data_IF_844022135660
#
_entry.id   IF_844022135660
#
_cell.length_a   1.000
_cell.length_b   1.000
_cell.length_c   1.000
_cell.angle_alpha   90.00
_cell.angle_beta   90.00
_cell.angle_gamma   90.00
#
_symmetry.space_group_name_H-M   'P 1'
#
loop_
_entity.id
_entity.type
_entity.pdbx_description
1 polymer ?
#
# COMPACT_ATOMS: atom_id res chain seq x y z
N UNK A 1 -16.37 41.52 3.85
CA UNK A 1 -17.34 40.64 4.08
C UNK A 1 -16.30 39.11 3.74
N UNK A 2 -16.31 38.25 5.38
CA UNK A 2 -15.54 37.72 4.86
C UNK A 2 -16.77 36.28 4.78
N UNK A 3 -16.33 36.05 3.67
CA UNK A 3 -17.49 34.15 3.59
C UNK A 3 -17.44 33.47 4.36
N UNK A 4 -18.18 33.46 5.28
CA UNK A 4 -18.64 32.11 6.29
C UNK A 4 -18.96 30.97 5.83
N UNK A 5 -17.47 30.11 5.53
CA UNK A 5 -17.56 28.80 4.67
C UNK A 5 -18.46 28.15 5.89
N UNK A 6 -19.71 27.98 5.34
CA UNK A 6 -20.36 27.25 5.87
C UNK A 6 -19.68 25.11 6.17
N UNK A 7 -18.92 25.25 6.63
CA UNK A 7 -18.40 23.66 7.09
C UNK A 7 -19.57 22.84 6.79
N UNK A 8 -19.39 21.97 5.81
CA UNK A 8 -19.96 20.42 5.94
C UNK A 8 -19.48 19.68 6.75
N UNK A 9 -20.34 19.45 7.83
CA UNK A 9 -20.45 18.11 8.84
C UNK A 9 -19.77 16.45 8.13
N UNK A 10 -18.93 16.27 8.52
CA UNK A 10 -17.86 15.36 8.06
C UNK A 10 -18.72 14.03 8.26
N UNK A 11 -18.59 13.27 6.86
CA UNK A 11 -19.60 12.07 6.79
C UNK A 11 -19.37 11.27 7.90
N UNK A 12 -19.66 9.91 8.77
CA UNK A 12 -19.27 8.91 9.08
C UNK A 12 -18.07 8.29 8.57
N UNK A 13 -18.15 8.22 7.42
CA UNK A 13 -16.89 7.41 7.03
C UNK A 13 -15.90 8.04 7.03
N UNK A 14 -15.69 9.31 6.51
CA UNK A 14 -14.61 10.45 6.78
C UNK A 14 -13.73 9.84 8.06
N UNK A 15 -14.30 10.36 8.94
CA UNK A 15 -14.62 10.14 10.43
C UNK A 15 -13.32 8.79 10.92
N UNK A 16 -14.50 7.99 10.23
CA UNK A 16 -13.71 6.71 10.53
C UNK A 16 -12.39 6.36 9.62
N UNK A 17 -12.24 6.89 8.33
CA UNK A 17 -11.15 6.62 7.63
C UNK A 17 -9.70 7.57 8.65
N UNK A 18 -10.40 8.45 9.24
CA UNK A 18 -9.39 9.16 9.75
C UNK A 18 -8.61 8.87 11.43
N UNK A 19 -9.58 8.09 11.91
CA UNK A 19 -9.46 7.30 12.75
C UNK A 19 -8.82 6.05 12.79
N UNK A 20 -8.90 5.07 11.60
CA UNK A 20 -8.25 3.93 11.80
C UNK A 20 -7.03 4.17 10.89
N UNK A 21 -6.68 4.93 10.04
CA UNK A 21 -5.44 5.12 9.08
C UNK A 21 -4.85 6.78 9.83
N UNK A 22 -5.39 7.43 10.47
CA UNK A 22 -4.78 8.69 11.64
C UNK A 22 -4.10 10.12 10.51
N UNK A 23 -4.33 9.59 9.49
CA UNK A 23 -4.60 10.87 8.56
C UNK A 23 -5.35 12.21 9.09
N UNK A 24 -4.75 13.57 8.57
CA UNK A 24 -5.48 14.43 8.57
C UNK A 24 -5.55 15.46 7.86
N UNK A 25 -5.03 15.33 6.29
CA UNK A 25 -4.91 15.76 5.60
C UNK A 25 -6.37 15.20 4.49
N UNK A 26 -7.33 15.95 4.35
CA UNK A 26 -8.71 16.23 3.21
C UNK A 26 -8.14 15.46 2.35
N UNK A 27 -6.93 15.89 1.35
CA UNK A 27 -6.84 15.26 0.54
C UNK A 27 -5.87 13.75 0.31
N UNK A 28 -6.15 13.20 1.50
CA UNK A 28 -5.04 12.36 1.86
C UNK A 28 -6.49 11.24 2.30
N UNK A 29 -7.39 11.33 3.26
CA UNK A 29 -9.15 11.10 3.21
C UNK A 29 -10.11 10.88 1.80
N UNK A 30 -9.55 12.13 1.18
CA UNK A 30 -10.80 11.93 -0.41
C UNK A 30 -9.93 11.32 -1.08
N UNK A 31 -8.78 10.96 -1.19
CA UNK A 31 -7.92 9.57 -1.90
C UNK A 31 -8.48 8.66 -1.48
N UNK A 32 -7.98 8.31 -0.23
CA UNK A 32 -8.53 6.82 0.16
C UNK A 32 -10.42 6.60 -0.16
N UNK A 33 -11.24 7.91 -0.28
CA UNK A 33 -12.36 7.63 -0.34
C UNK A 33 -13.05 6.87 -1.66
N UNK A 34 -12.09 6.87 -2.20
CA UNK A 34 -12.05 6.29 -3.72
C UNK A 34 -11.96 4.90 -3.63
N UNK A 35 -11.74 4.17 -2.64
CA UNK A 35 -11.31 2.74 -2.16
C UNK A 35 -12.90 2.32 -2.19
N UNK A 36 -13.06 0.61 -2.80
CA UNK A 36 -14.44 -0.04 -2.37
C UNK A 36 -14.47 -0.20 -0.78
N UNK A 37 -15.77 -0.70 -0.48
CA UNK A 37 -15.75 -0.66 1.12
C UNK A 37 -14.52 -2.32 1.26
N UNK A 38 -14.64 -3.17 0.57
CA UNK A 38 -13.71 -4.64 0.25
C UNK A 38 -12.34 -3.62 0.49
N UNK A 39 -11.66 -3.00 0.03
CA UNK A 39 -10.08 -2.53 -0.37
C UNK A 39 -10.05 -1.41 0.79
N UNK A 40 -10.94 -1.20 1.27
CA UNK A 40 -11.14 -0.19 2.48
C UNK A 40 -11.08 -1.19 3.75
N UNK A 41 -11.84 -2.37 3.69
CA UNK A 41 -11.23 -3.21 4.38
C UNK A 41 -10.04 -4.08 4.68
N UNK A 42 -9.42 -4.37 3.38
CA UNK A 42 -8.26 -4.79 3.23
C UNK A 42 -7.05 -3.50 3.82
N UNK A 43 -6.88 -2.42 3.37
CA UNK A 43 -6.34 -1.53 4.23
C UNK A 43 -6.37 -1.18 5.04
N UNK A 44 -7.57 -1.18 5.74
CA UNK A 44 -7.48 -1.31 7.11
C UNK A 44 -6.68 -2.66 8.34
N UNK A 45 -6.79 -3.43 7.77
CA UNK A 45 -6.04 -4.99 7.91
C UNK A 45 -4.67 -4.62 8.06
N UNK A 46 -4.31 -4.28 6.73
CA UNK A 46 -2.99 -3.91 6.57
C UNK A 46 -1.77 -2.91 7.30
N UNK A 47 -2.80 -1.97 7.98
CA UNK A 47 -2.58 -0.83 8.79
C UNK A 47 -2.33 -1.42 9.94
N UNK A 48 -3.38 -2.55 10.41
CA UNK A 48 -3.36 -3.03 12.01
C UNK A 48 -2.43 -4.18 12.02
N UNK A 49 -2.31 -5.07 10.92
CA UNK A 49 -1.35 -5.73 11.09
C UNK A 49 0.50 -5.42 10.96
N UNK A 50 0.83 -5.19 12.43
CA UNK A 50 2.09 -4.81 12.54
C UNK A 50 3.42 -6.03 12.59
N UNK A 51 2.64 -7.70 12.37
CA UNK A 51 3.87 -8.87 12.63
C UNK A 51 3.58 -10.17 11.51
N UNK A 52 2.55 -9.88 10.66
CA UNK A 52 1.95 -10.54 9.41
C UNK A 52 2.78 -10.14 8.21
N UNK A 53 3.45 -11.75 7.55
CA UNK A 53 3.63 -11.41 5.83
C UNK A 53 2.78 -11.89 5.30
N UNK A 54 1.85 -10.44 4.61
CA UNK A 54 1.18 -10.99 3.43
C UNK A 54 1.62 -10.59 2.11
N UNK A 55 1.15 -10.74 0.81
CA UNK A 55 1.84 -10.31 -0.61
C UNK A 55 0.85 -9.11 -1.10
N UNK A 56 1.81 -8.24 -1.84
CA UNK A 56 1.36 -7.25 -2.40
C UNK A 56 0.43 -7.88 -3.62
N UNK A 57 0.24 -8.99 -4.21
CA UNK A 57 -0.82 -9.34 -4.83
C UNK A 57 -1.62 -9.78 -4.45
N UNK A 58 -2.30 -10.23 -3.07
CA UNK A 58 -3.53 -11.16 -2.58
C UNK A 58 -3.50 -10.58 -1.17
N UNK A 59 -5.65 -10.94 -1.24
CA UNK A 59 -5.81 -10.20 -0.01
C UNK A 59 -5.28 -10.42 1.41
N UNK A 60 -5.10 -9.74 2.35
CA UNK A 60 -5.19 -10.06 3.94
C UNK A 60 -6.13 -10.91 4.18
N UNK A 61 -5.83 -12.33 4.66
CA UNK A 61 -7.27 -13.52 4.81
C UNK A 61 -7.76 -12.81 6.50
N UNK A 62 -8.53 -13.36 6.58
CA UNK A 62 -8.27 -12.50 8.33
C UNK A 62 -8.66 -14.15 9.45
N UNK A 63 -8.12 -15.38 8.65
CA UNK A 63 -7.69 -16.54 9.46
C UNK A 63 -6.20 -16.17 10.12
N UNK A 64 -5.72 -15.24 9.90
CA UNK A 64 -4.12 -15.23 10.24
C UNK A 64 -4.42 -15.03 11.60
N UNK A 65 -4.99 -13.75 12.48
CA UNK A 65 -5.19 -13.17 13.82
C UNK A 65 -4.38 -14.26 14.91
N UNK A 66 -5.02 -15.64 14.91
CA UNK A 66 -4.10 -16.81 15.59
C UNK A 66 -2.41 -17.10 16.01
N UNK A 67 -2.55 -16.50 14.86
CA UNK A 67 -0.47 -16.87 14.48
C UNK A 67 -0.01 -15.34 15.04
N UNK A 68 -0.02 -15.13 16.12
CA UNK A 68 1.04 -14.16 16.75
C UNK A 68 2.42 -13.60 16.50
N UNK A 69 2.55 -15.27 16.06
CA UNK A 69 4.30 -14.93 15.88
C UNK A 69 4.90 -15.29 14.53
N UNK A 70 4.29 -15.22 13.43
CA UNK A 70 4.75 -15.53 12.26
C UNK A 70 5.73 -14.30 11.71
N UNK A 71 6.94 -14.41 12.28
CA UNK A 71 8.08 -13.06 11.76
C UNK A 71 8.23 -13.28 10.09
N UNK A 72 8.41 -11.77 9.33
CA UNK A 72 8.65 -12.15 8.28
C UNK A 72 10.21 -13.05 7.82
N UNK A 73 10.44 -14.01 7.07
CA UNK A 73 11.69 -14.54 6.85
C UNK A 73 12.72 -14.06 7.02
N UNK A 74 12.50 -12.39 6.62
CA UNK A 74 13.36 -11.89 6.65
C UNK A 74 13.89 -10.83 8.19
N UNK A 75 14.61 -10.65 8.94
CA UNK A 75 14.96 -9.68 9.82
C UNK A 75 14.49 -7.95 9.56
N UNK A 76 14.43 -7.55 10.52
CA UNK A 76 14.32 -5.99 10.25
C UNK A 76 14.93 -5.24 9.65
N UNK A 77 14.83 -4.57 8.36
CA UNK A 77 15.94 -4.33 7.21
C UNK A 77 16.37 -5.01 6.33
N UNK A 78 16.54 -6.36 6.57
CA UNK A 78 17.56 -7.20 5.67
C UNK A 78 16.73 -7.44 4.42
N UNK A 79 15.35 -7.42 4.48
CA UNK A 79 14.57 -7.21 3.09
C UNK A 79 15.16 -6.72 2.51
N UNK A 80 15.13 -5.30 2.47
CA UNK A 80 15.39 -4.17 1.51
C UNK A 80 16.67 -4.51 0.90
N UNK A 81 17.80 -5.03 1.69
CA UNK A 81 19.19 -5.63 0.85
C UNK A 81 19.10 -6.70 0.27
N UNK A 82 18.47 -7.93 0.79
CA UNK A 82 18.06 -9.06 0.11
C UNK A 82 18.13 -9.07 -1.35
N UNK A 83 16.69 -7.81 -1.68
CA UNK A 83 15.54 -7.70 -3.18
C UNK A 83 16.18 -7.15 -3.49
N UNK A 84 17.18 -5.99 -3.01
CA UNK A 84 18.49 -5.47 -4.37
C UNK A 84 19.24 -5.96 -4.37
N UNK A 85 20.13 -6.89 -3.95
CA UNK A 85 21.20 -7.96 -4.36
C UNK A 85 20.35 -8.97 -5.09
N UNK A 86 19.89 -9.32 -5.31
CA UNK A 86 18.73 -10.28 -5.71
C UNK A 86 17.88 -9.96 -6.86
N UNK A 87 17.79 -8.80 -7.51
CA UNK A 87 17.06 -7.84 -8.11
C UNK A 87 17.25 -8.76 -10.01
N UNK A 88 18.32 -9.04 -10.63
CA UNK A 88 18.48 -9.55 -11.39
C UNK A 88 17.77 -11.44 -11.43
N UNK A 89 17.68 -11.59 -10.60
CA UNK A 89 17.11 -13.15 -10.34
C UNK A 89 15.69 -12.82 -10.17
N UNK A 90 15.08 -11.88 -10.24
CA UNK A 90 13.66 -11.59 -10.15
C UNK A 90 12.98 -11.59 -11.67
N UNK A 91 11.71 -12.42 -11.99
CA UNK A 91 11.30 -12.09 -13.32
C UNK A 91 10.82 -10.82 -13.82
N UNK A 92 10.85 -10.07 -12.64
CA UNK A 92 10.46 -8.55 -13.04
C UNK A 92 11.38 -7.18 -12.31
N UNK A 93 12.39 -7.35 -12.75
CA UNK A 93 13.54 -6.73 -12.37
C UNK A 93 13.00 -5.09 -12.30
N UNK A 94 12.34 -4.55 -12.74
CA UNK A 94 12.35 -3.14 -12.65
C UNK A 94 11.00 -2.54 -11.96
N UNK A 95 9.98 -3.68 -11.81
CA UNK A 95 8.84 -3.41 -10.72
C UNK A 95 9.87 -3.39 -9.51
N UNK A 96 10.79 -4.45 -8.94
CA UNK A 96 11.31 -4.23 -8.06
C UNK A 96 12.45 -3.67 -7.51
N UNK A 97 12.76 -2.44 -8.71
CA UNK A 97 14.05 -2.10 -8.28
C UNK A 97 13.59 -0.48 -8.10
N UNK A 98 11.78 -0.42 -8.72
CA UNK A 98 11.15 0.72 -8.19
C UNK A 98 10.42 0.96 -7.09
N UNK A 99 9.63 -0.25 -6.35
CA UNK A 99 9.92 -0.40 -5.32
C UNK A 99 10.70 -0.05 -4.13
N UNK A 100 11.70 -1.10 -4.08
CA UNK A 100 13.35 -0.80 -3.28
C UNK A 100 13.45 0.50 -3.35
N UNK A 101 13.87 1.20 -4.67
CA UNK A 101 13.84 2.90 -4.40
C UNK A 101 12.82 3.74 -4.10
N UNK A 102 11.49 3.15 -3.82
CA UNK A 102 10.51 4.32 -3.41
C UNK A 102 10.77 3.86 -1.35
N UNK A 103 11.10 2.75 -0.80
CA UNK A 103 11.12 1.82 0.22
C UNK A 103 12.46 3.02 0.52
N UNK A 104 13.03 3.19 0.17
CA UNK A 104 14.49 3.64 0.42
C UNK A 104 14.18 5.16 0.82
N UNK A 105 13.50 5.74 -0.30
CA UNK A 105 13.09 7.21 0.25
C UNK A 105 12.38 7.60 1.17
N UNK A 106 11.80 6.38 1.03
CA UNK A 106 10.98 6.43 2.45
C UNK A 106 11.62 6.55 3.76
N UNK A 107 12.77 5.18 3.98
CA UNK A 107 13.65 5.64 4.94
C UNK A 107 14.58 6.23 4.96
N UNK A 108 14.78 7.01 3.93
CA UNK A 108 15.81 8.31 3.78
C UNK A 108 14.89 9.19 5.12
N UNK A 109 13.80 9.75 4.60
CA UNK A 109 12.74 10.97 4.94
C UNK A 109 12.82 10.30 6.14
N UNK A 110 12.45 9.48 6.82
CA UNK A 110 12.28 8.82 8.20
C UNK A 110 13.57 9.35 8.86
N UNK A 111 14.77 8.60 8.45
CA UNK A 111 16.07 8.94 8.78
C UNK A 111 16.27 10.62 9.36
N UNK A 112 16.24 11.26 8.18
CA UNK A 112 16.21 12.67 8.36
C UNK A 112 15.02 13.10 9.46
N UNK A 113 14.22 12.56 9.78
CA UNK A 113 13.15 12.98 10.65
C UNK A 113 13.55 13.07 12.19
N UNK A 114 14.32 11.51 12.26
CA UNK A 114 14.63 11.27 13.48
C UNK A 114 15.78 12.14 13.86
N UNK A 115 16.36 12.35 13.08
CA UNK A 115 17.80 13.59 13.25
C UNK A 115 17.42 14.75 13.73
N UNK A 116 16.15 15.51 13.01
CA UNK A 116 15.39 16.60 13.62
C UNK A 116 14.95 16.67 14.80
N UNK A 117 14.19 15.31 14.93
CA UNK A 117 13.49 15.63 16.23
C UNK A 117 14.79 15.64 17.55
N UNK A 118 15.90 15.29 16.91
CA UNK A 118 16.79 14.95 18.18
C UNK A 118 17.73 16.30 18.54
N UNK A 119 17.84 17.04 17.36
CA UNK A 119 18.25 18.26 17.37
C UNK A 119 17.22 19.60 16.95
N UNK A 120 16.30 19.47 18.10
CA UNK A 120 15.61 20.79 17.68
C UNK A 120 16.36 21.96 17.66
N UNK A 121 17.63 22.51 17.77
CA UNK A 121 18.01 23.42 17.76
C UNK A 121 18.44 23.63 16.24
N UNK A 122 18.74 22.59 15.42
CA UNK A 122 19.22 22.72 13.91
C UNK A 122 17.97 23.23 13.34
N UNK A 123 16.94 23.10 13.32
CA UNK A 123 15.67 23.34 12.99
C UNK A 123 15.44 25.10 13.13
N UNK A 124 15.47 25.37 14.45
CA UNK A 124 15.32 27.02 14.86
C UNK A 124 16.83 28.20 14.26
N UNK A 125 18.14 27.05 14.41
CA UNK A 125 18.90 27.95 13.34
C UNK A 125 18.38 28.10 12.08
N UNK A 126 17.60 27.09 11.05
CA UNK A 126 17.03 27.64 9.98
C UNK A 126 15.80 29.06 9.84
N UNK A 127 15.29 28.99 10.85
CA UNK A 127 14.35 29.97 11.05
C UNK A 127 15.56 31.46 11.22
N UNK A 128 16.56 31.49 11.79
CA UNK A 128 17.44 32.35 11.73
C UNK A 128 18.31 32.59 10.72
N UNK A 129 17.62 32.46 9.60
CA UNK A 129 18.64 32.09 7.96
C UNK A 129 20.08 31.75 7.92
N UNK A 130 20.48 30.53 9.00
CA UNK A 130 21.51 29.76 8.80
C UNK A 130 20.86 28.68 7.90
N UNK A 131 21.27 28.64 6.72
CA UNK A 131 21.39 28.13 5.26
C UNK A 131 20.44 26.66 5.71
N UNK A 132 19.26 26.40 4.99
CA UNK A 132 18.55 25.28 4.97
C UNK A 132 19.26 23.87 5.12
N UNK A 133 19.35 23.10 5.94
CA UNK A 133 20.33 22.69 6.56
C UNK A 133 20.36 21.41 5.22
N UNK A 134 21.33 20.96 4.51
CA UNK A 134 21.35 20.00 3.50
C UNK A 134 20.17 18.90 3.57
N UNK A 135 20.40 18.20 4.90
CA UNK A 135 19.29 17.59 5.36
C UNK A 135 17.79 17.68 5.27
N UNK A 136 17.18 18.90 4.79
CA UNK A 136 16.23 19.54 5.10
C UNK A 136 15.65 19.53 3.75
N UNK A 137 16.96 19.95 2.91
CA UNK A 137 16.40 20.11 1.25
C UNK A 137 16.47 19.20 0.83
N UNK A 138 17.22 17.95 1.25
CA UNK A 138 17.21 16.71 0.92
C UNK A 138 15.85 15.94 1.27
N UNK A 139 15.48 15.94 2.78
CA UNK A 139 14.13 15.67 2.70
C UNK A 139 12.79 15.93 1.84
N UNK A 140 12.79 17.10 1.34
CA UNK A 140 12.16 18.00 0.43
C UNK A 140 12.01 17.38 -0.80
N UNK A 141 13.36 17.20 -1.38
CA UNK A 141 13.71 16.44 -2.69
C UNK A 141 12.44 15.11 -2.41
N UNK A 142 12.96 14.32 -1.60
CA UNK A 142 12.27 13.32 -1.52
C UNK A 142 11.11 12.65 -1.27
N UNK A 143 10.26 13.89 -0.47
CA UNK A 143 9.22 13.87 -0.22
C UNK A 143 8.21 14.22 -2.14
N UNK A 144 9.03 15.62 -2.26
CA UNK A 144 8.25 15.64 -3.93
C UNK A 144 8.84 14.46 -4.67
N UNK A 145 9.88 13.81 -5.02
CA UNK A 145 9.94 12.78 -6.09
C UNK A 145 8.99 11.37 -5.19
N UNK A 146 8.81 11.02 -4.20
CA UNK A 146 7.59 9.80 -3.49
C UNK A 146 6.87 10.12 -4.40
N UNK A 147 6.00 11.27 -4.49
CA UNK A 147 4.15 10.90 -5.22
C UNK A 147 4.63 10.60 -6.65
N UNK A 148 5.18 11.35 -7.64
CA UNK A 148 5.61 11.06 -8.71
C UNK A 148 5.98 9.82 -9.21
N UNK A 149 6.66 9.12 -8.07
CA UNK A 149 7.54 8.44 -8.33
C UNK A 149 6.41 6.86 -8.22
N UNK A 150 5.53 6.90 -7.12
CA UNK A 150 5.05 5.97 -6.60
C UNK A 150 3.32 6.12 -8.38
N UNK A 151 2.96 7.24 -8.58
CA UNK A 151 2.13 7.50 -9.86
C UNK A 151 2.65 6.72 -11.02
N UNK A 152 4.07 7.05 -11.79
CA UNK A 152 4.23 7.08 -12.66
C UNK A 152 4.64 5.06 -12.89
N UNK A 153 4.89 4.72 -11.17
CA UNK A 153 5.57 3.38 -10.89
C UNK A 153 4.77 2.53 -11.90
N UNK A 154 5.33 1.50 -12.87
CA UNK A 154 4.32 0.20 -13.43
C UNK A 154 3.87 -0.45 -12.32
N UNK A 155 4.76 -0.65 -11.08
CA UNK A 155 4.25 -1.65 -10.29
C UNK A 155 2.42 -2.13 -9.90
N UNK A 156 1.96 -3.32 -10.82
CA UNK A 156 1.28 -4.16 -10.12
C UNK A 156 0.69 -4.43 -8.65
N UNK A 157 0.63 -3.43 -7.99
CA UNK A 157 0.47 -3.48 -6.85
C UNK A 157 -1.17 -3.53 -6.41
N UNK A 158 -1.73 -4.50 -5.52
CA UNK A 158 -2.94 -4.11 -4.91
C UNK A 158 -3.60 -2.63 -5.13
N UNK A 159 -4.60 -2.14 -5.26
CA UNK A 159 -5.39 -1.18 -5.08
C UNK A 159 -5.06 -0.58 -3.47
N UNK A 160 -6.19 -1.26 -2.65
CA UNK A 160 -5.78 -0.81 -1.11
C UNK A 160 -4.61 -0.31 -0.78
N UNK A 161 -3.27 -1.15 -1.42
CA UNK A 161 -1.87 -0.44 -0.73
C UNK A 161 -1.63 0.75 -1.56
N UNK A 162 -1.45 1.01 -3.09
CA UNK A 162 -1.78 1.76 -4.02
C UNK A 162 -2.50 3.52 -3.19
N UNK A 163 -3.56 3.37 -3.09
CA UNK A 163 -4.54 4.58 -2.34
C UNK A 163 -3.58 4.65 -0.90
N UNK A 164 -3.40 3.49 0.20
CA UNK A 164 -2.73 3.61 1.55
C UNK A 164 -1.40 4.76 1.19
N UNK A 165 -0.41 4.07 0.49
CA UNK A 165 0.88 5.12 -0.08
C UNK A 165 0.94 5.94 -0.62
N UNK A 166 -0.31 6.36 -1.45
CA UNK A 166 -0.79 7.75 -1.94
C UNK A 166 -1.18 8.72 -0.80
N UNK A 167 -2.08 7.94 -0.20
CA UNK A 167 -2.97 8.95 1.04
C UNK A 167 -1.90 9.30 1.80
N UNK A 168 -0.42 8.13 2.45
CA UNK A 168 0.64 8.71 3.17
C UNK A 168 1.19 9.54 2.69
N UNK A 169 1.80 9.82 1.16
CA UNK A 169 2.71 10.70 0.55
C UNK A 169 1.47 12.14 0.61
N UNK A 170 0.53 12.05 0.24
CA UNK A 170 -0.04 13.07 0.22
C UNK A 170 -0.23 14.12 1.65
N UNK A 171 -0.16 12.65 2.79
CA UNK A 171 -0.36 13.33 3.78
C UNK A 171 1.32 14.33 4.62
N UNK A 172 2.37 13.59 4.34
CA UNK A 172 3.31 13.96 3.67
C UNK A 172 3.68 15.37 3.31
N UNK A 173 3.16 15.32 2.64
CA UNK A 173 3.11 16.72 1.52
C UNK A 173 2.34 17.89 2.50
N UNK A 174 1.35 17.61 2.97
CA UNK A 174 0.39 18.48 3.50
C UNK A 174 1.00 18.87 4.84
N UNK A 175 1.58 18.40 5.82
CA UNK A 175 2.47 18.39 6.98
C UNK A 175 3.57 19.33 7.02
N UNK A 176 4.42 18.81 5.28
CA UNK A 176 5.99 19.52 4.78
C UNK A 176 5.90 21.07 4.46
N UNK A 177 4.38 20.66 3.37
CA UNK A 177 4.68 22.05 2.83
C UNK A 177 4.22 23.68 3.73
N UNK A 178 3.63 22.97 5.13
CA UNK A 178 3.24 24.62 5.91
C UNK A 178 4.55 24.86 6.95
N UNK A 179 5.64 24.15 6.94
CA UNK A 179 6.51 23.95 7.61
C UNK A 179 7.80 24.36 6.74
N UNK A 180 7.90 24.20 5.39
CA UNK A 180 8.69 24.51 4.48
C UNK A 180 8.11 26.10 3.97
N UNK A 181 7.12 26.46 4.17
CA UNK A 181 6.79 27.68 4.01
C UNK A 181 6.67 28.73 5.70
N UNK A 182 6.88 28.22 6.59
CA UNK A 182 7.43 29.22 7.97
C UNK A 182 8.37 29.20 7.67
N UNK A 183 9.84 28.19 7.59
CA UNK A 183 10.96 28.57 7.08
C UNK A 183 11.53 29.46 6.61
N UNK A 184 10.14 30.14 5.62
CA UNK A 184 11.00 30.82 4.67
C UNK A 184 11.62 30.36 3.56
N UNK A 185 11.86 29.03 3.29
CA UNK A 185 12.36 28.32 2.51
C UNK A 185 11.77 28.89 0.79
N UNK A 186 12.14 30.16 0.47
CA UNK A 186 11.30 30.31 -0.61
C UNK A 186 12.16 30.27 -2.17
N UNK A 187 13.25 29.75 -1.74
CA UNK A 187 13.86 29.22 -3.20
C UNK A 187 13.53 27.43 -3.58
N UNK A 188 13.30 26.89 -2.71
CA UNK A 188 12.05 26.00 -3.02
C UNK A 188 10.79 25.87 -2.56
N UNK A 189 10.08 26.87 -2.32
CA UNK A 189 9.23 27.21 -2.74
C UNK A 189 8.43 27.37 -4.04
N UNK A 190 9.46 28.04 -4.74
CA UNK A 190 9.15 28.41 -6.57
C UNK A 190 9.50 26.94 -7.12
N UNK A 191 8.82 25.67 -6.57
CA UNK A 191 8.94 24.41 -6.73
C UNK A 191 7.40 24.41 -6.67
N UNK A 192 6.79 24.83 -6.18
CA UNK A 192 5.06 24.78 -5.24
C UNK A 192 4.34 25.52 -5.62
N UNK A 193 4.38 26.62 -5.63
CA UNK A 193 3.57 27.51 -5.86
C UNK A 193 3.70 28.82 -7.19
N UNK A 194 2.84 28.59 -8.00
CA UNK A 194 2.40 29.71 -8.74
C UNK A 194 1.59 30.90 -8.16
N UNK A 195 0.79 30.75 -6.52
CA UNK A 195 -0.33 31.67 -7.10
C UNK A 195 -0.87 32.15 -5.75
N UNK A 196 -0.37 32.04 -4.78
CA UNK A 196 -0.30 32.45 -2.77
C UNK A 196 0.40 33.69 -2.17
N UNK A 197 -0.38 34.61 -1.80
CA UNK A 197 0.33 35.93 -1.47
C UNK A 197 0.39 35.66 0.40
N UNK A 198 1.51 35.36 0.89
CA UNK A 198 1.64 34.79 2.20
C UNK A 198 2.12 36.53 2.97
N UNK A 199 1.29 36.84 4.08
CA UNK A 199 1.03 37.68 4.88
C UNK A 199 2.01 37.64 5.77
N UNK A 200 3.07 38.49 5.81
CA UNK A 200 4.17 38.32 6.98
C UNK A 200 3.64 39.16 8.38
N UNK A 201 3.09 38.05 9.13
CA UNK A 201 3.42 38.71 10.28
C UNK A 201 4.60 38.73 11.18
N UNK A 202 5.05 39.66 12.43
CA UNK A 202 6.13 39.91 13.19
C UNK A 202 6.60 38.37 13.29
N UNK A 203 7.94 38.71 13.46
CA UNK A 203 8.71 37.66 13.77
C UNK A 203 8.94 36.68 15.13
N UNK A 204 8.62 37.42 16.07
CA UNK A 204 8.18 36.58 17.24
C UNK A 204 6.87 35.24 16.84
N UNK A 205 5.94 35.65 16.22
CA UNK A 205 5.12 34.88 15.76
C UNK A 205 5.29 33.49 14.54
N UNK A 206 6.24 33.71 14.05
CA UNK A 206 7.26 32.96 12.91
C UNK A 206 7.53 31.41 13.40
N UNK A 207 8.24 32.20 14.17
CA UNK A 207 9.38 30.65 15.47
C UNK A 207 8.05 29.99 16.14
N UNK A 208 7.64 30.46 16.62
CA UNK A 208 6.34 29.62 17.68
C UNK A 208 5.52 29.11 16.47
N UNK A 209 5.16 29.36 15.45
CA UNK A 209 4.16 28.74 14.30
C UNK A 209 5.07 27.88 14.06
N UNK A 210 6.81 27.90 13.21
CA UNK A 210 7.42 26.98 12.81
C UNK A 210 7.31 26.08 13.85
N UNK A 211 7.63 26.04 15.10
CA UNK A 211 7.71 25.44 15.88
C UNK A 211 6.69 23.82 16.03
N UNK A 212 4.92 24.38 15.82
CA UNK A 212 4.11 24.06 15.89
C UNK A 212 3.87 23.17 14.44
N UNK A 213 4.34 23.68 13.18
CA UNK A 213 4.25 22.96 12.15
C UNK A 213 5.45 21.71 12.36
N UNK A 214 6.37 22.12 13.17
CA UNK A 214 7.47 20.90 13.29
C UNK A 214 6.73 19.59 13.92
N UNK A 215 6.20 19.84 15.11
CA UNK A 215 6.18 19.08 15.83
C UNK A 215 4.81 18.06 14.73
N UNK A 216 4.01 18.79 14.21
CA UNK A 216 2.67 18.36 13.59
C UNK A 216 3.10 17.53 12.65
N UNK A 217 4.41 17.98 12.06
CA UNK A 217 5.50 17.31 10.74
C UNK A 217 5.79 15.90 11.26
N UNK A 218 6.12 16.09 12.62
CA UNK A 218 6.90 15.03 13.27
C UNK A 218 6.33 13.94 13.35
N UNK A 219 5.13 14.49 14.35
CA UNK A 219 3.64 13.46 14.56
C UNK A 219 3.17 12.81 13.67
N UNK A 220 3.56 13.37 12.01
CA UNK A 220 2.66 12.78 10.48
C UNK A 220 3.43 11.59 10.16
N UNK A 221 5.19 11.91 10.49
CA UNK A 221 6.19 11.18 10.30
C UNK A 221 6.22 9.65 11.26
N UNK A 222 5.87 10.04 12.62
CA UNK A 222 5.53 8.97 13.20
C UNK A 222 4.11 7.79 12.64
N UNK A 223 3.18 8.68 12.40
CA UNK A 223 2.40 7.60 11.56
C UNK A 223 2.49 6.95 10.12
N UNK A 224 3.15 7.82 9.67
CA UNK A 224 4.26 7.09 8.16
C UNK A 224 5.15 6.25 8.39
N UNK A 225 5.76 6.39 9.43
CA UNK A 225 6.96 5.28 9.88
C UNK A 225 5.76 4.04 10.19
N UNK A 226 5.31 3.78 10.98
CA UNK A 226 4.40 2.97 11.50
C UNK A 226 3.23 1.95 10.57
N UNK A 227 2.89 3.30 9.17
CA UNK A 227 1.88 2.35 8.59
C UNK A 227 3.20 2.06 7.13
N UNK A 228 4.01 2.65 7.07
CA UNK A 228 5.50 1.80 6.19
C UNK A 228 5.86 0.86 6.53
N UNK A 229 6.17 0.75 7.86
CA UNK A 229 6.36 -0.30 8.62
C UNK A 229 5.41 -1.64 8.93
N UNK A 230 4.53 -1.66 8.74
CA UNK A 230 3.31 -2.68 8.57
C UNK A 230 3.23 -2.75 6.74
N UNK A 231 3.54 -1.93 6.03
CA UNK A 231 3.73 -2.03 4.66
C UNK A 231 5.11 -2.84 4.37
N UNK A 232 5.90 -2.83 4.91
CA UNK A 232 7.23 -3.22 4.82
C UNK A 232 7.05 -4.78 4.93
N UNK A 233 6.62 -5.16 6.29
CA UNK A 233 6.52 -6.71 7.17
C UNK A 233 5.25 -6.79 6.13
N UNK A 234 4.40 -6.55 5.00
CA UNK A 234 3.55 -7.03 4.01
C UNK A 234 4.22 -7.04 3.03
N UNK A 235 5.88 -6.80 2.67
CA UNK A 235 6.55 -7.10 1.97
C UNK A 235 7.20 -8.55 1.26
N UNK A 236 5.94 -9.18 0.72
CA UNK A 236 6.27 -10.16 0.02
C UNK A 236 6.04 -9.29 -1.55
N UNK A 237 6.85 -8.55 -1.88
CA UNK A 237 6.54 -7.72 -2.92
C UNK A 237 7.07 -8.74 -3.98
N UNK A 238 7.58 -9.54 -3.99
CA UNK A 238 7.83 -11.01 -4.73
C UNK A 238 6.90 -11.58 -4.11
N UNK A 239 6.10 -13.00 -5.12
CA UNK A 239 5.66 -13.81 -4.43
C UNK A 239 6.83 -14.91 -3.71
N UNK A 240 5.89 -15.35 -2.31
CA UNK A 240 6.70 -16.02 -1.88
C UNK A 240 7.41 -17.18 -2.47
N UNK A 241 6.57 -17.64 -3.21
CA UNK A 241 7.35 -18.83 -4.61
C UNK A 241 7.96 -18.57 -5.19
N UNK A 242 8.71 -16.82 -5.69
CA UNK A 242 10.10 -16.61 -6.21
C UNK A 242 10.77 -16.43 -5.23
N UNK A 243 10.04 -15.60 -4.06
CA UNK A 243 11.60 -15.47 -2.90
C UNK A 243 11.69 -16.93 -2.66
N UNK A 244 10.77 -18.06 -2.37
CA UNK A 244 11.71 -19.56 -2.37
C UNK A 244 12.74 -19.67 -3.34
N UNK A 245 12.52 -19.00 -4.94
CA UNK A 245 13.28 -19.54 -5.97
C UNK A 245 14.36 -19.03 -6.10
N UNK A 246 14.56 -17.82 -5.80
CA UNK A 246 15.62 -16.72 -5.07
C UNK A 246 16.81 -17.57 -3.98
N UNK A 247 16.15 -17.95 -3.02
CA UNK A 247 16.58 -18.26 -2.21
C UNK A 247 17.14 -19.92 -2.23
N UNK A 248 16.68 -20.88 -3.14
CA UNK A 248 17.03 -21.92 -3.14
C UNK A 248 17.96 -21.68 -4.03
N UNK A 249 17.89 -20.76 -4.81
CA UNK A 249 19.15 -20.84 -6.51
C UNK A 249 20.37 -20.28 -5.80
N UNK A 250 20.70 -19.68 -4.49
CA UNK A 250 21.98 -18.70 -4.03
C UNK A 250 22.02 -20.17 -3.09
N UNK A 251 21.78 -21.04 -2.97
CA UNK A 251 22.07 -22.06 -1.98
C UNK A 251 21.62 -22.38 -0.91
N UNK A 252 20.68 -23.40 -1.24
CA UNK A 252 19.66 -24.76 -0.14
C UNK A 252 20.08 -23.95 1.95
N UNK A 253 21.34 -24.36 1.67
CA UNK A 253 22.33 -24.54 2.84
C UNK A 253 22.10 -23.14 3.76
N UNK A 254 22.65 -22.33 3.35
CA UNK A 254 22.45 -20.64 3.30
C UNK A 254 21.44 -19.84 4.02
N UNK A 255 20.64 -20.46 3.25
CA UNK A 255 19.32 -20.08 3.58
C UNK A 255 18.32 -20.89 3.77
N UNK A 256 18.69 -22.06 4.77
CA UNK A 256 17.98 -23.02 5.30
C UNK A 256 16.61 -22.34 6.39
N UNK A 257 16.71 -21.52 6.99
CA UNK A 257 15.84 -21.25 7.91
C UNK A 257 14.98 -20.26 7.39
N UNK A 258 15.22 -19.59 6.26
CA UNK A 258 14.37 -18.28 5.25
C UNK A 258 13.45 -19.28 4.70
N UNK A 259 14.15 -20.45 3.97
CA UNK A 259 13.60 -21.27 3.20
C UNK A 259 12.36 -22.27 3.90
N UNK A 260 12.74 -22.77 5.14
CA UNK A 260 11.85 -23.23 5.81
C UNK A 260 10.70 -22.51 6.68
N UNK A 261 11.05 -21.08 6.31
CA UNK A 261 10.26 -20.40 7.48
C UNK A 261 8.59 -19.79 6.24
N UNK A 262 9.60 -19.52 5.04
CA UNK A 262 8.94 -19.05 3.76
C UNK A 262 7.64 -20.35 3.36
N UNK A 263 8.20 -21.67 3.38
CA UNK A 263 7.65 -22.77 3.53
C UNK A 263 6.60 -22.55 4.20
N UNK A 264 6.52 -22.59 5.25
CA UNK A 264 6.20 -22.46 6.69
C UNK A 264 4.57 -21.59 6.23
N UNK A 265 5.16 -20.17 5.37
CA UNK A 265 3.83 -19.14 5.40
C UNK A 265 3.12 -19.67 4.26
N UNK A 266 4.17 -20.08 3.31
CA UNK A 266 2.81 -20.79 2.28
C UNK A 266 2.08 -22.02 2.67
N UNK A 267 2.58 -23.00 3.53
CA UNK A 267 1.77 -23.94 3.81
C UNK A 267 0.64 -23.74 5.04
N UNK A 268 0.91 -22.12 5.78
CA UNK A 268 -0.57 -21.70 6.41
C UNK A 268 -1.75 -21.13 5.79
N UNK A 269 -0.89 -21.01 4.23
CA UNK A 269 -1.82 -19.93 3.11
C UNK A 269 -2.68 -20.02 2.14
N UNK A 270 -1.71 -21.61 1.97
CA UNK A 270 -2.60 -21.73 0.62
C UNK A 270 -4.06 -22.47 0.96
N UNK A 271 -3.65 -23.37 2.08
CA UNK A 271 -5.33 -24.30 2.34
C UNK A 271 -6.36 -23.36 2.42
N UNK A 272 -6.09 -22.24 2.88
CA UNK A 272 -7.10 -20.94 2.86
C UNK A 272 -7.40 -20.83 1.43
N UNK A 273 -6.82 -20.12 0.92
CA UNK A 273 -7.02 -19.80 -0.32
C UNK A 273 -7.27 -20.71 -1.48
N UNK A 274 -7.11 -22.05 -1.26
CA UNK A 274 -7.70 -23.17 -2.42
C UNK A 274 -9.05 -23.22 -1.82
N UNK A 275 -9.41 -23.53 -0.63
CA UNK A 275 -10.80 -23.37 0.09
C UNK A 275 -11.94 -22.57 -0.09
N UNK A 276 -11.21 -21.04 -0.33
CA UNK A 276 -11.99 -19.96 -0.94
C UNK A 276 -12.36 -20.39 -2.26
N UNK A 277 -11.62 -20.34 -3.03
CA UNK A 277 -11.25 -20.34 -4.70
C UNK A 277 -12.14 -21.41 -4.72
N UNK A 278 -12.23 -22.74 -4.21
CA UNK A 278 -13.03 -23.67 -4.35
C UNK A 278 -14.54 -23.18 -3.79
N UNK A 279 -15.20 -22.70 -2.91
CA UNK A 279 -16.37 -22.01 -2.40
C UNK A 279 -16.51 -21.10 -3.83
N UNK A 280 -16.02 -20.44 -4.29
CA UNK A 280 -16.39 -19.69 -5.37
C UNK A 280 -16.91 -20.24 -6.52
N UNK A 281 -16.06 -21.67 -7.10
CA UNK A 281 -16.26 -22.28 -7.87
C UNK A 281 -17.62 -22.96 -7.72
N UNK A 282 -17.91 -23.44 -6.53
CA UNK A 282 -19.35 -24.09 -6.17
C UNK A 282 -20.24 -22.78 -6.65
N UNK A 283 -20.02 -21.35 -5.92
CA UNK A 283 -21.18 -20.49 -6.36
C UNK A 283 -21.63 -20.01 -7.98
N UNK A 284 -20.41 -20.37 -8.32
CA UNK A 284 -20.26 -20.03 -10.04
C UNK A 284 -21.06 -20.92 -10.95
N UNK A 285 -20.84 -21.94 -10.24
CA UNK A 285 -21.95 -23.40 -10.77
C UNK A 285 -22.77 -23.40 -10.76
N UNK A 286 -23.18 -22.92 -9.31
CA UNK A 286 -24.46 -22.46 -9.15
C UNK A 286 -25.59 -21.12 -10.20
N UNK A 287 -24.79 -20.75 -10.29
CA UNK A 287 -25.31 -19.33 -10.83
C UNK A 287 -25.27 -19.74 -12.41
N UNK A 288 -24.42 -20.65 -12.75
CA UNK A 288 -24.44 -20.38 -14.42
C UNK A 288 -25.19 -21.48 -14.37
N UNK A 289 -25.23 -22.46 -13.54
CA UNK A 289 -26.99 -23.40 -13.29
C UNK A 289 -28.35 -22.77 -13.56
N UNK A 290 -28.80 -22.09 -12.79
CA UNK A 290 -29.70 -21.34 -13.24
C UNK A 290 -29.94 -20.23 -13.78
N UNK A 291 -28.54 -19.66 -14.27
CA UNK A 291 -28.94 -18.85 -16.02
C UNK A 291 -29.17 -19.68 -17.12
N UNK A 292 -28.28 -21.21 -17.07
CA UNK A 292 -28.65 -22.11 -18.22
C UNK A 292 -30.38 -22.36 -17.97
N UNK A 293 -31.13 -22.71 -16.31
CA UNK A 293 -32.17 -23.29 -16.31
C UNK A 293 -32.97 -21.82 -17.70
N UNK A 294 -32.98 -20.68 -17.03
CA UNK A 294 -33.51 -19.52 -17.57
C UNK A 294 -33.60 -19.61 -19.15
N UNK A 295 -32.31 -19.66 -19.63
CA UNK A 295 -32.30 -19.63 -21.06
C UNK A 295 -33.13 -20.76 -21.77
N UNK A 296 -33.42 -21.77 -21.33
CA UNK A 296 -33.62 -23.36 -21.61
C UNK A 296 -35.88 -22.83 -21.46
N UNK A 297 -36.04 -21.56 -20.41
CA UNK A 297 -37.13 -21.71 -20.21
C UNK A 297 -37.73 -20.24 -21.49
N UNK A 298 -36.61 -19.67 -21.91
CA UNK A 298 -36.83 -18.46 -22.36
C UNK A 298 -37.01 -18.90 -23.98
N UNK A 299 -36.02 -19.61 -24.45
CA UNK A 299 -36.31 -20.44 -25.73
C UNK A 299 -37.79 -21.37 -26.21
N UNK A 300 -38.50 -21.24 -25.10
CA UNK A 300 -39.89 -22.09 -25.60
C UNK A 300 -40.53 -20.54 -25.50
N UNK A 301 -40.74 -19.43 -24.91
CA UNK A 301 -41.39 -18.57 -25.29
C UNK A 301 -40.97 -17.65 -26.60
N UNK A 302 -41.70 -18.12 -28.08
CA UNK A 302 -41.42 -18.26 -29.30
C UNK A 302 -41.12 -16.52 -29.93
N UNK A 303 -41.76 -15.71 -29.09
CA UNK A 303 -41.55 -14.29 -29.81
C UNK A 303 -41.57 -13.00 -28.48
N UNK A 304 -40.42 -12.59 -28.68
CA UNK A 304 -40.45 -11.29 -28.18
C UNK A 304 -39.85 -10.48 -27.22
N UNK A 305 -38.30 -11.26 -26.83
CA UNK A 305 -37.69 -10.50 -26.35
C UNK A 305 -36.24 -11.08 -26.65
N UNK A 306 -35.43 -10.54 -27.76
CA UNK A 306 -33.98 -10.66 -27.92
C UNK A 306 -33.24 -10.33 -27.60
N UNK A 307 -33.31 -9.20 -27.09
CA UNK A 307 -32.21 -8.62 -26.56
C UNK A 307 -31.89 -9.00 -25.02
N UNK A 308 -32.69 -9.15 -24.16
CA UNK A 308 -32.64 -9.61 -23.00
C UNK A 308 -31.64 -11.06 -22.76
N UNK A 309 -32.17 -11.74 -24.21
CA UNK A 309 -31.15 -13.18 -24.04
C UNK A 309 -29.60 -13.35 -24.43
N UNK A 310 -29.85 -12.00 -25.19
CA UNK A 310 -28.01 -12.04 -25.59
C UNK A 310 -27.17 -11.40 -24.81
N UNK A 311 -28.08 -10.38 -24.16
CA UNK A 311 -27.45 -10.15 -22.53
C UNK A 311 -26.75 -10.78 -21.38
N UNK A 312 -27.77 -12.03 -21.53
CA UNK A 312 -27.36 -13.39 -20.29
C UNK A 312 -26.80 -14.23 -21.38
N UNK A 313 -26.33 -14.59 -22.06
CA UNK A 313 -24.91 -15.32 -23.23
C UNK A 313 -23.98 -14.61 -22.85
N UNK A 314 -23.49 -13.30 -23.09
CA UNK A 314 -22.61 -12.86 -22.69
C UNK A 314 -21.84 -13.21 -21.08
N UNK A 315 -22.72 -12.79 -20.34
CA UNK A 315 -23.23 -12.91 -18.85
C UNK A 315 -22.63 -14.66 -18.91
N UNK A 316 -23.32 -15.43 -19.22
CA UNK A 316 -22.69 -16.68 -19.33
C UNK A 316 -21.10 -17.28 -19.84
N UNK A 317 -21.22 -16.79 -20.90
CA UNK A 317 -19.84 -16.51 -20.84
C UNK A 317 -18.30 -16.21 -20.38
N UNK A 318 -18.82 -15.10 -20.06
CA UNK A 318 -18.16 -14.69 -18.87
C UNK A 318 -17.49 -15.17 -17.57
N UNK A 319 -18.67 -15.71 -16.97
CA UNK A 319 -18.75 -16.57 -15.84
C UNK A 319 -18.11 -18.34 -16.50
N UNK A 320 -18.00 -18.85 -17.27
CA UNK A 320 -17.52 -19.59 -17.76
C UNK A 320 -15.94 -19.46 -18.22
N UNK A 321 -15.58 -18.45 -18.33
CA UNK A 321 -13.57 -18.14 -18.76
C UNK A 321 -13.49 -17.79 -17.27
N UNK A 322 -13.84 -17.29 -16.71
CA UNK A 322 -13.69 -16.87 -15.09
C UNK A 322 -13.70 -18.58 -14.09
N UNK A 323 -14.73 -19.63 -14.59
CA UNK A 323 -14.24 -20.58 -13.94
C UNK A 323 -13.56 -21.65 -14.34
N UNK A 324 -12.95 -21.13 -15.63
CA UNK A 324 -11.67 -22.15 -16.28
C UNK A 324 -10.61 -21.54 -15.48
N UNK A 325 -10.67 -19.99 -15.56
CA UNK A 325 -9.23 -19.47 -14.57
C UNK A 325 -9.39 -20.10 -13.25
N UNK A 326 -10.17 -20.10 -12.39
CA UNK A 326 -10.54 -19.84 -11.37
C UNK A 326 -9.83 -21.74 -10.79
N UNK A 327 -10.28 -22.92 -11.32
CA UNK A 327 -10.05 -24.02 -11.60
C UNK A 327 -8.28 -24.38 -12.17
N UNK A 328 -7.88 -23.16 -12.99
CA UNK A 328 -6.66 -23.24 -13.09
C UNK A 328 -6.21 -22.99 -12.03
N UNK A 329 -6.03 -22.05 -11.56
CA UNK A 329 -5.47 -21.63 -10.17
C UNK A 329 -5.47 -22.36 -8.84
N UNK A 330 -6.87 -23.40 -8.77
CA UNK A 330 -6.73 -24.02 -7.72
C UNK A 330 -5.94 -25.16 -8.04
N UNK A 331 -5.90 -25.60 -9.12
CA UNK A 331 -5.03 -27.04 -9.32
C UNK A 331 -3.48 -26.30 -9.28
N UNK A 332 -3.21 -25.66 -9.75
CA UNK A 332 -1.98 -24.97 -9.79
C UNK A 332 -1.09 -24.77 -7.99
N UNK A 333 -2.10 -24.17 -7.76
CA UNK A 333 -2.16 -24.26 -6.39
C UNK A 333 -2.05 -25.46 -5.29
N UNK A 334 -2.79 -26.27 -5.16
CA UNK A 334 -2.69 -27.61 -5.06
C UNK A 334 -1.51 -28.37 -5.14
N UNK A 335 -0.88 -28.20 -6.98
CA UNK A 335 -0.22 -29.22 -7.03
C UNK A 335 1.37 -27.80 -6.13
N UNK A 336 1.61 -26.88 -6.40
CA UNK A 336 3.02 -26.15 -5.56
C UNK A 336 2.46 -26.86 -3.92
N UNK A 337 1.29 -26.69 -3.80
CA UNK A 337 1.70 -27.53 -2.36
C UNK A 337 1.96 -28.47 -2.46
N UNK A 338 1.51 -29.63 -2.98
CA UNK A 338 2.04 -31.13 -3.20
C UNK A 338 3.24 -31.41 -3.28
N UNK A 339 3.90 -30.98 -4.70
CA UNK A 339 5.36 -30.97 -4.74
C UNK A 339 6.42 -30.34 -3.89
N UNK A 340 6.19 -29.47 -3.26
CA UNK A 340 6.98 -28.87 -1.96
C UNK A 340 6.99 -30.00 -0.40
N UNK A 341 5.95 -31.02 -0.90
CA UNK A 341 5.88 -31.73 0.32
C UNK A 341 6.36 -33.36 0.08
N UNK A 342 6.69 -33.93 -1.08
CA UNK A 342 7.49 -34.90 -0.94
C UNK A 342 9.37 -34.49 -1.20
N UNK A 343 9.86 -33.70 -0.79
CA UNK A 343 11.05 -33.27 -0.72
C UNK A 343 11.34 -33.47 0.78
N UNK A 344 10.70 -33.21 1.85
CA UNK A 344 11.17 -33.81 2.72
C UNK A 344 11.14 -35.48 3.12
#
# INVERSE_FOLDING_TARGET
>A
MHKVSFFAPNTLLEISLRSIFGFTSEKSISFLMQLTLPEMIDAALIVRCTRSSFSIYEPVCQNFLGYRSMTCPFANGTCNTFFQRNKDICGNTKEMENLSNFMCNVSKIYSCSLFFRKDKSAILAIADGWGVTEAMGYMLFLVNTLVPSLKRSPVKMRRSIRFLLGALSLQLEHSFLPLAKSLSITRLLNIFEENEEFDRGGDEGIISQAEIRFDNFVRDLGLVETLIKSISHICNFVPLEETLNILEKKGSDLFKNEINLTLSILRSKYPYIIESKKLEIKFLIKKMRKIKVLIKKMKKIKDGDVGNFEQKLVSLYDMNMLLIKLRSDVRELSFRLHIKYKIQ
#
